data_IF_066686900974
#
_entry.id   IF_066686900974
#
_cell.length_a   1.000
_cell.length_b   1.000
_cell.length_c   1.000
_cell.angle_alpha   90.00
_cell.angle_beta   90.00
_cell.angle_gamma   90.00
#
_symmetry.space_group_name_H-M   'P 1'
#
loop_
_entity.id
_entity.type
_entity.pdbx_description
1 polymer ?
#
# COMPACT_ATOMS: atom_id res chain seq x y z
N UNK A 1 5.86 6.71 -3.14
CA UNK A 1 3.75 7.28 -3.99
C UNK A 1 3.84 9.06 -4.05
N UNK A 2 4.34 9.68 -5.06
CA UNK A 2 4.31 10.78 -4.38
C UNK A 2 2.62 11.14 -5.08
N UNK A 3 1.93 12.07 -4.45
CA UNK A 3 0.33 12.64 -4.82
C UNK A 3 0.85 13.49 -5.81
N UNK A 4 0.04 13.16 -7.56
CA UNK A 4 -0.08 14.40 -8.26
C UNK A 4 -1.74 14.30 -8.15
N UNK A 5 -1.53 16.05 -9.05
CA UNK A 5 -2.93 16.65 -9.33
C UNK A 5 -2.82 17.03 -11.15
N UNK A 6 -3.42 16.02 -11.58
CA UNK A 6 -3.34 16.86 -13.58
C UNK A 6 -4.73 17.78 -13.91
N UNK A 7 -4.64 18.81 -14.52
CA UNK A 7 -5.98 19.23 -14.84
C UNK A 7 -6.24 18.71 -16.37
N UNK A 8 -7.30 17.90 -16.31
CA UNK A 8 -7.66 17.59 -17.55
C UNK A 8 -8.96 18.82 -18.39
N UNK A 9 -9.82 19.57 -17.40
CA UNK A 9 -10.99 20.17 -18.30
C UNK A 9 -10.79 21.05 -16.59
N UNK A 10 -10.55 22.26 -17.51
CA UNK A 10 -10.78 22.89 -18.97
C UNK A 10 -9.44 22.96 -19.28
N UNK A 11 -8.96 22.81 -20.58
CA UNK A 11 -8.07 22.86 -21.25
C UNK A 11 -7.01 24.26 -20.88
N UNK A 12 -5.98 23.86 -20.35
CA UNK A 12 -5.16 25.55 -20.34
C UNK A 12 -4.71 25.79 -21.71
N UNK A 13 -5.20 27.11 -22.00
CA UNK A 13 -4.18 27.49 -23.30
C UNK A 13 -2.67 28.18 -22.77
N UNK A 14 -1.93 27.30 -23.72
CA UNK A 14 -0.31 27.42 -23.48
C UNK A 14 0.00 29.05 -24.63
N UNK A 15 0.36 30.37 -23.88
CA UNK A 15 0.39 31.58 -24.49
C UNK A 15 2.16 31.00 -25.27
N UNK A 16 1.80 30.39 -26.32
CA UNK A 16 2.92 30.35 -27.34
C UNK A 16 2.34 30.78 -28.84
N UNK A 17 2.82 32.44 -28.82
CA UNK A 17 2.71 32.76 -29.83
C UNK A 17 3.62 32.38 -31.42
N UNK A 18 3.53 31.42 -31.75
CA UNK A 18 4.09 30.66 -32.85
C UNK A 18 2.78 29.97 -33.48
N UNK A 19 2.06 31.15 -34.23
CA UNK A 19 1.16 29.95 -35.16
C UNK A 19 1.31 29.19 -36.55
N UNK A 20 2.39 28.68 -36.59
CA UNK A 20 2.69 27.64 -37.37
C UNK A 20 1.05 27.25 -38.15
N UNK A 21 0.54 27.84 -39.16
CA UNK A 21 -0.59 27.16 -39.97
C UNK A 21 -0.21 26.21 -40.09
N UNK A 22 0.14 25.28 -40.65
CA UNK A 22 0.26 24.35 -40.97
C UNK A 22 -1.52 23.65 -41.49
N UNK A 23 -1.73 24.15 -42.65
CA UNK A 23 -2.71 23.98 -43.38
C UNK A 23 -3.32 22.48 -43.33
N UNK A 24 -4.25 22.05 -42.63
CA UNK A 24 -4.46 20.39 -42.51
C UNK A 24 -5.92 20.07 -42.95
N UNK A 25 -6.21 19.03 -43.71
CA UNK A 25 -7.61 18.80 -44.30
C UNK A 25 -8.04 18.07 -43.44
N UNK A 26 -9.12 18.43 -43.03
CA UNK A 26 -10.07 18.19 -42.11
C UNK A 26 -11.51 17.18 -42.87
N UNK A 27 -11.07 15.39 -42.52
CA UNK A 27 -12.18 14.58 -43.02
C UNK A 27 -12.83 14.00 -41.92
N UNK A 28 -14.11 14.30 -41.50
CA UNK A 28 -15.07 14.31 -42.44
C UNK A 28 -15.69 15.73 -42.12
N UNK A 29 -15.15 16.25 -40.90
CA UNK A 29 -15.31 17.90 -40.28
C UNK A 29 -14.23 18.37 -39.12
N UNK A 30 -13.95 19.36 -38.88
CA UNK A 30 -13.43 19.78 -38.32
C UNK A 30 -14.41 19.58 -36.60
N UNK A 31 -15.50 20.05 -36.76
CA UNK A 31 -16.24 19.28 -35.61
C UNK A 31 -16.28 18.52 -34.95
N UNK A 32 -16.89 17.18 -35.68
CA UNK A 32 -16.92 15.73 -35.84
C UNK A 32 -15.38 14.89 -35.35
N UNK A 33 -14.04 15.57 -36.00
CA UNK A 33 -12.86 15.64 -35.04
C UNK A 33 -12.89 15.60 -33.88
N UNK A 34 -13.25 16.97 -32.86
CA UNK A 34 -13.10 17.51 -32.12
C UNK A 34 -14.16 16.48 -30.99
N UNK A 35 -15.48 16.58 -31.47
CA UNK A 35 -16.52 15.60 -30.63
C UNK A 35 -15.97 14.41 -30.35
N UNK A 36 -15.20 13.42 -31.43
CA UNK A 36 -14.59 12.29 -30.73
C UNK A 36 -12.87 12.41 -30.37
N UNK A 37 -12.18 12.93 -30.70
CA UNK A 37 -11.03 12.84 -30.45
C UNK A 37 -10.62 13.89 -28.44
N UNK A 38 -11.83 14.63 -27.88
CA UNK A 38 -11.76 15.21 -26.65
C UNK A 38 -12.27 14.41 -25.74
N UNK A 39 -13.37 13.57 -25.97
CA UNK A 39 -13.29 12.15 -25.30
C UNK A 39 -12.86 11.12 -25.36
N UNK A 40 -11.91 10.64 -26.34
CA UNK A 40 -10.94 9.33 -26.19
C UNK A 40 -9.56 9.73 -25.95
N UNK A 41 -9.54 10.97 -25.99
CA UNK A 41 -8.48 11.27 -25.18
C UNK A 41 -8.27 11.25 -23.72
N UNK A 42 -9.58 11.74 -23.19
CA UNK A 42 -9.69 11.92 -21.63
C UNK A 42 -9.75 10.58 -20.88
N UNK A 43 -10.47 9.19 -21.69
CA UNK A 43 -10.79 8.49 -21.31
C UNK A 43 -8.96 7.57 -21.10
N UNK A 44 -8.28 7.85 -21.94
CA UNK A 44 -7.00 7.10 -21.99
C UNK A 44 -6.16 8.07 -21.02
N UNK A 45 -6.00 9.29 -20.70
CA UNK A 45 -5.63 9.79 -19.76
C UNK A 45 -6.84 9.36 -18.09
N UNK A 46 -7.60 9.63 -18.28
CA UNK A 46 -8.21 8.47 -17.19
C UNK A 46 -7.62 7.39 -16.86
N UNK A 47 -7.81 6.31 -17.93
CA UNK A 47 -6.97 4.83 -17.58
C UNK A 47 -6.16 5.05 -17.12
N UNK A 48 -5.02 5.92 -17.98
CA UNK A 48 -3.42 6.15 -17.16
C UNK A 48 -3.55 6.16 -15.59
N UNK A 49 -4.47 6.96 -15.39
CA UNK A 49 -4.07 7.95 -14.02
C UNK A 49 -4.62 6.68 -13.01
N UNK A 50 -5.92 5.64 -13.11
CA UNK A 50 -6.36 5.07 -13.00
C UNK A 50 -5.78 3.32 -12.12
N UNK A 51 -4.63 3.24 -13.31
CA UNK A 51 -3.77 2.27 -13.66
C UNK A 51 -2.73 2.49 -12.92
N UNK A 52 -1.94 3.47 -12.88
CA UNK A 52 -1.19 4.18 -12.05
C UNK A 52 -1.34 4.10 -10.64
N UNK A 53 -2.53 4.37 -10.45
CA UNK A 53 -3.14 4.70 -8.72
C UNK A 53 -3.08 3.18 -8.11
N UNK A 54 -3.26 2.26 -8.93
CA UNK A 54 -3.59 0.83 -9.10
C UNK A 54 -2.18 0.09 -8.41
N UNK A 55 -1.40 0.23 -9.68
CA UNK A 55 0.01 -0.13 -9.16
C UNK A 55 0.52 0.53 -7.89
N UNK A 56 0.05 1.70 -7.57
CA UNK A 56 1.17 2.67 -6.11
C UNK A 56 0.12 2.27 -5.06
N UNK A 57 -1.03 1.46 -5.02
CA UNK A 57 -1.62 0.96 -3.81
C UNK A 57 -0.86 -0.40 -3.95
N UNK A 58 -1.15 -1.39 -4.81
CA UNK A 58 -0.21 -2.77 -4.44
C UNK A 58 1.41 -2.17 -3.98
N UNK A 59 2.16 -1.47 -4.33
CA UNK A 59 3.17 -1.20 -4.02
C UNK A 59 3.23 -1.23 -2.76
N UNK A 60 2.31 0.31 -2.18
CA UNK A 60 2.40 0.51 -0.83
C UNK A 60 1.35 -0.69 0.17
N UNK A 61 0.16 -1.78 -0.19
CA UNK A 61 0.09 -2.26 0.44
C UNK A 61 1.23 -3.39 0.34
N UNK A 62 1.61 -3.75 -0.45
CA UNK A 62 3.36 -4.59 0.18
C UNK A 62 3.77 -4.11 0.93
N UNK A 63 4.71 -2.78 1.19
CA UNK A 63 5.26 -2.37 1.94
C UNK A 63 4.47 -2.54 3.66
N UNK A 64 3.24 -2.18 3.86
CA UNK A 64 2.75 -2.14 4.57
C UNK A 64 2.18 -3.54 5.42
N UNK A 65 2.06 -4.46 4.67
CA UNK A 65 2.38 -6.18 4.70
C UNK A 65 3.45 -6.24 5.06
N UNK A 66 4.47 -5.86 4.83
CA UNK A 66 5.95 -6.65 5.01
C UNK A 66 6.48 -5.87 6.31
N UNK A 67 5.80 -4.64 7.04
CA UNK A 67 6.45 -4.08 8.15
C UNK A 67 5.37 -5.13 9.30
N UNK A 68 4.23 -5.41 8.78
CA UNK A 68 2.84 -5.49 9.69
C UNK A 68 3.19 -6.97 10.08
N UNK A 69 4.27 -8.15 9.01
CA UNK A 69 5.17 -9.64 8.93
C UNK A 69 6.15 -9.27 9.93
N UNK A 70 6.76 -8.17 9.96
CA UNK A 70 8.24 -7.93 10.73
C UNK A 70 7.88 -7.92 12.23
N UNK A 71 6.51 -6.88 12.12
CA UNK A 71 5.68 -6.67 13.62
C UNK A 71 5.46 -7.57 14.89
N UNK A 72 4.89 -8.86 13.77
CA UNK A 72 4.47 -9.85 14.17
C UNK A 72 5.69 -10.92 14.13
N UNK A 73 6.32 -10.50 13.95
CA UNK A 73 7.81 -12.08 13.82
C UNK A 73 8.13 -11.35 15.69
N UNK A 74 8.32 -10.05 15.42
CA UNK A 74 8.76 -9.63 16.89
C UNK A 74 8.05 -9.92 17.60
N UNK A 75 6.64 -9.78 17.64
CA UNK A 75 5.90 -9.94 18.85
C UNK A 75 5.56 -11.25 19.04
N UNK A 76 6.22 -11.89 18.14
CA UNK A 76 6.08 -14.01 18.49
C UNK A 76 7.07 -14.06 19.16
N UNK A 77 8.23 -13.60 19.28
CA UNK A 77 9.29 -14.27 19.51
C UNK A 77 9.35 -13.45 20.86
N UNK A 78 8.63 -12.06 21.38
CA UNK A 78 9.21 -11.88 22.56
C UNK A 78 7.80 -12.73 23.44
N UNK A 79 6.52 -13.18 23.19
CA UNK A 79 5.93 -14.04 23.91
C UNK A 79 6.33 -15.16 24.03
N UNK A 80 7.37 -15.81 22.99
CA UNK A 80 8.17 -17.17 23.33
C UNK A 80 9.15 -16.93 24.00
N UNK A 81 9.44 -15.65 24.61
CA UNK A 81 10.70 -16.03 25.39
C UNK A 81 9.87 -15.82 26.76
N UNK A 82 8.46 -14.88 26.67
CA UNK A 82 7.56 -14.73 28.02
C UNK A 82 7.38 -16.21 28.90
N UNK A 83 6.58 -16.47 27.82
CA UNK A 83 6.35 -18.43 27.76
C UNK A 83 7.46 -19.15 28.16
N UNK A 84 8.44 -19.46 27.80
CA UNK A 84 9.60 -20.23 28.31
C UNK A 84 9.88 -19.80 29.78
N UNK A 85 10.29 -18.44 30.05
CA UNK A 85 10.18 -18.41 31.45
C UNK A 85 8.83 -18.28 32.44
N UNK A 86 8.29 -18.27 31.89
CA UNK A 86 6.74 -18.98 32.94
C UNK A 86 6.92 -20.51 32.84
N UNK A 87 6.96 -21.29 31.99
CA UNK A 87 7.43 -22.53 32.01
C UNK A 87 8.52 -22.88 33.15
N UNK A 88 9.74 -22.41 33.16
CA UNK A 88 10.88 -22.53 34.16
C UNK A 88 10.31 -22.24 35.22
N UNK A 89 9.42 -20.78 35.70
CA UNK A 89 8.92 -20.56 36.91
C UNK A 89 8.17 -21.66 37.49
N UNK A 90 7.05 -22.34 36.76
CA UNK A 90 6.00 -23.29 36.80
C UNK A 90 6.80 -24.82 37.10
N UNK A 91 7.62 -24.85 36.56
CA UNK A 91 8.45 -26.45 36.99
C UNK A 91 9.43 -26.37 38.35
N UNK A 92 10.03 -25.07 38.54
CA UNK A 92 10.07 -24.92 39.81
C UNK A 92 9.44 -24.83 40.46
N UNK A 93 8.34 -24.20 40.95
CA UNK A 93 7.52 -24.03 41.60
C UNK A 93 6.74 -25.73 41.75
N UNK A 94 6.76 -26.56 40.63
CA UNK A 94 5.99 -27.65 40.95
C UNK A 94 7.00 -28.44 41.92
N UNK A 95 8.67 -28.20 41.55
CA UNK A 95 9.56 -28.90 42.07
C UNK A 95 9.88 -28.44 44.08
N UNK A 96 9.52 -27.35 44.02
CA UNK A 96 9.60 -26.64 45.70
C UNK A 96 8.05 -27.24 46.29
N UNK A 97 6.97 -27.44 45.41
CA UNK A 97 6.41 -28.27 45.97
C UNK A 97 6.45 -29.89 46.77
N UNK A 98 6.48 -30.35 45.94
CA UNK A 98 6.91 -31.65 46.17
C UNK A 98 8.07 -31.47 47.05
N UNK A 99 9.13 -30.91 47.47
CA UNK A 99 9.92 -31.05 47.83
C UNK A 99 10.00 -30.93 49.96
N UNK A 100 8.74 -29.49 49.96
CA UNK A 100 8.10 -29.20 50.36
C UNK A 100 6.81 -30.20 51.22
N UNK A 101 6.86 -30.41 50.62
CA UNK A 101 5.63 -31.80 50.83
C UNK A 101 6.36 -32.63 51.37
N UNK A 102 7.00 -33.44 50.86
CA UNK A 102 7.95 -34.57 51.32
C UNK A 102 8.90 -34.43 52.55
N UNK A 103 9.29 -33.44 52.82
CA UNK A 103 10.12 -32.84 54.16
C UNK A 103 8.40 -32.92 55.32
N UNK A 104 7.34 -31.84 55.06
CA UNK A 104 6.12 -32.10 55.88
C UNK A 104 5.99 -33.48 56.49
N UNK A 105 5.99 -35.21 55.93
CA UNK A 105 5.94 -36.00 55.64
C UNK A 105 6.97 -36.16 56.77
N UNK A 106 8.26 -35.97 56.49
CA UNK A 106 9.55 -36.47 57.60
C UNK A 106 9.54 -35.96 59.13
N UNK A 107 8.44 -34.93 59.37
CA UNK A 107 8.44 -34.43 60.76
C UNK A 107 7.28 -35.49 61.14
#
# INVERSE_FOLDING_TARGET
QILTQEQFLPVKHEENTSSENNDYIFEPSQQYIFDTLIPDSLKTQLFAAVTDSYAAEQGARMTAMHQATDNASEMIRSLTLSYNKARQASITKEILEITAGAEALKG
#
